data_IF_500475355320
#
_entry.id   IF_500475355320
#
_cell.length_a   1.000
_cell.length_b   1.000
_cell.length_c   1.000
_cell.angle_alpha   90.00
_cell.angle_beta   90.00
_cell.angle_gamma   90.00
#
_symmetry.space_group_name_H-M   'P 1'
#
loop_
_entity.id
_entity.type
_entity.pdbx_description
1 polymer ?
#
# COMPACT_ATOMS: atom_id res chain seq x y z
N UNK A 1 -6.33 -2.78 0.13
CA UNK A 1 -7.21 -1.78 0.62
C UNK A 1 -6.60 -1.37 1.96
N UNK A 2 -6.96 0.15 1.53
CA UNK A 2 -6.93 1.65 2.70
C UNK A 2 -7.42 1.88 2.95
N UNK A 3 -7.58 2.90 3.92
CA UNK A 3 -8.50 3.49 4.79
C UNK A 3 -9.29 4.19 3.20
N UNK A 4 -9.44 4.99 3.15
CA UNK A 4 -10.20 5.54 1.57
C UNK A 4 -11.39 4.38 1.09
N UNK A 5 -10.92 3.22 1.65
CA UNK A 5 -11.97 2.03 0.81
C UNK A 5 -12.65 1.15 2.24
N UNK A 6 -12.19 1.52 3.27
CA UNK A 6 -13.09 1.18 4.64
C UNK A 6 -14.28 1.98 4.59
N UNK A 7 -14.08 3.32 4.21
CA UNK A 7 -15.27 4.49 4.50
C UNK A 7 -16.23 3.91 3.33
N UNK A 8 -15.50 3.76 1.54
CA UNK A 8 -16.52 3.42 0.77
C UNK A 8 -17.44 2.25 1.26
N UNK A 9 -17.24 1.09 1.29
CA UNK A 9 -17.91 0.41 2.06
C UNK A 9 -19.12 0.83 3.09
N UNK A 10 -19.10 1.82 3.61
CA UNK A 10 -19.75 2.99 4.97
C UNK A 10 -20.77 3.58 3.89
N UNK A 11 -20.27 4.44 2.89
CA UNK A 11 -21.07 4.46 1.48
C UNK A 11 -21.90 4.30 0.94
N UNK A 12 -21.29 3.25 0.83
CA UNK A 12 -22.85 1.97 -0.38
C UNK A 12 -23.34 1.38 0.53
N UNK A 13 -23.51 0.99 1.97
CA UNK A 13 -23.79 1.10 2.91
C UNK A 13 -25.30 1.48 3.07
N UNK A 14 -24.65 2.84 3.15
CA UNK A 14 -25.76 4.10 3.11
C UNK A 14 -26.56 4.35 1.94
N UNK A 15 -26.07 3.99 0.73
CA UNK A 15 -26.75 4.64 -0.79
C UNK A 15 -27.18 3.36 -0.79
N UNK A 16 -27.13 1.95 -0.83
CA UNK A 16 -28.35 0.92 -0.41
C UNK A 16 -29.40 0.99 0.10
N UNK A 17 -29.21 1.91 1.59
CA UNK A 17 -30.50 1.89 2.37
C UNK A 17 -31.16 2.99 1.62
N UNK A 18 -30.48 4.13 0.87
CA UNK A 18 -31.15 5.16 0.36
C UNK A 18 -31.81 5.14 -1.04
N UNK A 19 -31.91 4.24 -1.53
CA UNK A 19 -31.96 3.33 -2.57
C UNK A 19 -33.10 2.40 -2.38
N UNK A 20 -33.73 1.85 -1.33
CA UNK A 20 -34.46 0.89 -0.80
C UNK A 20 -34.42 -0.30 -0.89
N UNK A 21 -32.81 -0.89 -1.05
CA UNK A 21 -32.63 -2.09 -1.44
C UNK A 21 -33.00 -2.89 -0.49
N UNK A 22 -32.63 -3.81 -0.20
CA UNK A 22 -32.79 -5.31 0.65
C UNK A 22 -31.98 -6.62 0.57
N UNK A 23 -31.46 -6.13 -0.61
CA UNK A 23 -30.30 -7.55 -1.03
C UNK A 23 -29.41 -7.60 0.10
N UNK A 24 -28.77 -8.97 0.88
CA UNK A 24 -27.51 -8.86 1.89
C UNK A 24 -26.20 -8.37 1.15
N UNK A 25 -25.89 -7.78 2.07
CA UNK A 25 -24.47 -7.03 1.65
C UNK A 25 -23.09 -7.76 2.71
N UNK A 26 -22.71 -8.54 1.64
CA UNK A 26 -21.31 -9.22 2.13
C UNK A 26 -20.33 -8.11 2.46
N UNK A 27 -19.46 -8.15 3.16
CA UNK A 27 -18.17 -7.46 2.99
C UNK A 27 -16.93 -8.15 3.94
N UNK A 28 -15.88 -8.88 3.07
CA UNK A 28 -14.44 -9.50 3.12
C UNK A 28 -13.50 -8.45 2.54
N UNK A 29 -12.86 -9.25 2.40
CA UNK A 29 -11.20 -8.78 2.26
C UNK A 29 -10.73 -8.74 3.31
N UNK A 30 -9.22 -8.80 2.93
CA UNK A 30 -7.38 -9.10 4.18
C UNK A 30 -7.76 -8.12 5.09
N UNK A 31 -8.09 -6.58 4.82
CA UNK A 31 -8.21 -5.70 5.41
C UNK A 31 -9.77 -5.75 6.17
N UNK A 32 -10.28 -6.16 6.00
CA UNK A 32 -11.46 -5.78 6.52
C UNK A 32 -12.01 -6.60 7.75
N UNK A 33 -12.66 -6.14 8.78
CA UNK A 33 -12.72 -7.12 10.06
C UNK A 33 -14.43 -6.89 10.72
N UNK A 34 -14.55 -7.76 11.21
CA UNK A 34 -15.86 -8.14 12.17
C UNK A 34 -16.34 -6.75 12.63
N UNK A 35 -15.58 -6.38 13.54
CA UNK A 35 -15.50 -5.08 14.44
C UNK A 35 -15.95 -3.91 13.28
N UNK A 36 -15.12 -3.91 12.48
CA UNK A 36 -14.99 -2.78 11.67
C UNK A 36 -16.90 -2.80 10.85
N UNK A 37 -16.94 -3.62 10.27
CA UNK A 37 -18.36 -4.28 9.66
C UNK A 37 -19.89 -4.00 10.96
N UNK A 38 -19.69 -4.34 12.24
CA UNK A 38 -20.69 -4.57 13.25
C UNK A 38 -20.59 -3.07 13.76
N UNK A 39 -19.76 -2.16 13.50
CA UNK A 39 -20.20 -0.70 14.32
C UNK A 39 -19.92 0.26 13.17
N UNK A 40 -19.40 -0.25 11.88
CA UNK A 40 -19.27 1.14 10.99
C UNK A 40 -20.45 0.94 9.57
N UNK A 41 -20.54 -0.47 9.58
CA UNK A 41 -21.09 -0.54 7.85
C UNK A 41 -23.01 -1.04 8.61
N UNK A 42 -22.70 -2.25 8.82
CA UNK A 42 -23.84 -2.32 9.64
C UNK A 42 -24.97 -1.88 10.21
N UNK A 43 -24.79 -0.65 10.92
CA UNK A 43 -25.63 0.62 11.12
C UNK A 43 -26.11 1.50 10.28
N UNK A 44 -25.43 1.54 8.94
CA UNK A 44 -25.71 2.22 7.68
C UNK A 44 -26.59 1.56 7.19
N UNK A 45 -27.23 0.60 7.07
CA UNK A 45 -27.79 -0.12 5.79
C UNK A 45 -29.04 -1.42 6.70
N UNK A 46 -30.05 -1.38 6.25
CA UNK A 46 -31.28 -1.79 7.01
C UNK A 46 -31.14 -3.65 6.88
N UNK A 47 -30.85 -3.74 5.38
CA UNK A 47 -30.80 -5.06 5.24
C UNK A 47 -29.84 -5.67 5.92
N UNK A 48 -29.44 -6.87 5.86
CA UNK A 48 -28.23 -8.27 6.59
C UNK A 48 -26.94 -7.81 6.04
N UNK A 49 -26.46 -7.53 6.77
CA UNK A 49 -24.89 -6.92 6.64
C UNK A 49 -24.25 -8.42 7.02
N UNK A 50 -23.00 -8.75 6.23
CA UNK A 50 -22.11 -10.19 7.31
C UNK A 50 -20.97 -9.78 6.44
N UNK A 51 -20.02 -9.78 7.67
CA UNK A 51 -18.65 -10.29 7.60
C UNK A 51 -18.05 -11.18 6.89
N UNK A 52 -17.64 -11.54 5.92
CA UNK A 52 -17.29 -12.99 5.32
C UNK A 52 -15.78 -12.84 5.33
N UNK A 53 -15.05 -14.08 6.30
CA UNK A 53 -13.42 -13.64 6.49
C UNK A 53 -12.74 -13.98 4.76
N UNK A 54 -12.85 -14.85 4.61
CA UNK A 54 -12.53 -14.90 3.01
C UNK A 54 -13.60 -15.71 2.14
N UNK A 55 -12.75 -16.17 0.77
CA UNK A 55 -13.78 -16.71 -0.34
C UNK A 55 -14.41 -17.56 -0.15
N UNK A 56 -13.92 -18.71 0.63
CA UNK A 56 -14.49 -20.31 0.75
C UNK A 56 -15.37 -19.99 1.48
N UNK A 57 -15.92 -19.17 2.49
CA UNK A 57 -16.98 -19.15 3.49
C UNK A 57 -18.11 -18.58 3.11
N UNK A 58 -17.54 -17.95 1.98
CA UNK A 58 -18.81 -17.01 1.21
C UNK A 58 -20.02 -18.02 1.18
N UNK A 59 -19.26 -19.27 0.34
CA UNK A 59 -20.51 -20.36 -0.11
C UNK A 59 -21.87 -20.76 1.09
N UNK A 60 -20.65 -20.96 2.34
CA UNK A 60 -21.58 -21.22 3.50
C UNK A 60 -22.95 -20.08 3.87
N UNK A 61 -22.17 -18.56 4.07
CA UNK A 61 -22.66 -17.49 4.02
C UNK A 61 -24.05 -17.15 3.27
N UNK A 62 -23.81 -17.63 1.84
CA UNK A 62 -24.93 -17.71 1.17
C UNK A 62 -26.02 -18.52 0.78
N UNK A 63 -25.47 -19.91 1.32
CA UNK A 63 -26.32 -20.88 1.66
C UNK A 63 -27.25 -20.95 2.58
N UNK A 64 -26.92 -19.93 3.63
CA UNK A 64 -27.71 -19.66 4.81
C UNK A 64 -28.42 -18.62 4.19
N UNK A 65 -28.54 -17.16 3.96
CA UNK A 65 -28.89 -16.42 3.01
C UNK A 65 -30.02 -16.79 2.44
N UNK A 66 -29.85 -17.83 1.17
CA UNK A 66 -30.89 -18.11 0.16
C UNK A 66 -31.59 -19.44 1.05
N UNK A 67 -31.33 -20.21 2.12
CA UNK A 67 -32.61 -20.97 2.58
C UNK A 67 -33.39 -20.03 3.60
N UNK A 68 -34.77 -20.76 3.17
CA UNK A 68 -36.46 -20.20 3.35
C UNK A 68 -36.36 -20.37 5.04
N UNK A 69 -35.81 -21.61 5.41
CA UNK A 69 -35.83 -22.24 6.59
C UNK A 69 -34.71 -21.47 7.56
N UNK A 70 -33.26 -21.39 7.21
CA UNK A 70 -32.15 -20.93 7.85
C UNK A 70 -32.06 -19.07 7.88
N UNK A 71 -32.78 -18.76 6.92
CA UNK A 71 -32.03 -17.15 7.25
C UNK A 71 -32.17 -16.38 8.07
N UNK A 72 -33.72 -16.68 8.56
CA UNK A 72 -33.99 -15.47 9.76
C UNK A 72 -33.25 -16.04 11.13
N UNK A 73 -33.25 -16.64 11.52
CA UNK A 73 -32.32 -17.60 13.02
C UNK A 73 -30.99 -17.19 12.27
N UNK A 74 -30.10 -17.24 11.35
CA UNK A 74 -28.74 -16.36 10.98
C UNK A 74 -28.68 -15.05 10.76
N UNK A 75 -29.38 -14.32 10.26
CA UNK A 75 -29.64 -13.05 10.15
C UNK A 75 -29.67 -12.22 11.55
N UNK A 76 -30.84 -13.39 12.59
CA UNK A 76 -30.55 -12.90 13.86
C UNK A 76 -29.41 -12.91 14.67
N UNK A 77 -28.74 -13.90 14.57
CA UNK A 77 -27.88 -14.41 15.07
C UNK A 77 -26.26 -13.60 15.19
N UNK A 78 -25.90 -12.97 13.89
CA UNK A 78 -25.73 -12.32 13.09
C UNK A 78 -25.49 -11.00 14.14
N UNK A 79 -27.04 -10.16 14.04
CA UNK A 79 -27.54 -9.07 14.03
C UNK A 79 -26.67 -9.12 15.90
N UNK A 80 -27.19 -10.44 16.89
CA UNK A 80 -27.14 -10.14 18.55
C UNK A 80 -25.56 -10.53 18.30
N UNK A 81 -24.46 -10.70 17.51
CA UNK A 81 -23.21 -11.22 17.65
C UNK A 81 -22.76 -9.66 17.36
N UNK A 82 -23.15 -8.59 16.52
CA UNK A 82 -22.56 -6.84 16.33
C UNK A 82 -23.12 -6.23 17.28
N UNK A 83 -24.23 -6.64 18.02
CA UNK A 83 -25.18 -5.82 19.03
C UNK A 83 -23.57 -5.78 19.96
N UNK A 84 -22.99 -6.65 20.47
CA UNK A 84 -22.48 -7.55 21.83
C UNK A 84 -21.20 -6.83 21.06
N UNK A 85 -20.87 -6.75 20.01
CA UNK A 85 -19.40 -6.02 19.39
C UNK A 85 -19.33 -4.47 19.62
N UNK A 86 -20.52 -3.87 18.94
CA UNK A 86 -20.82 -2.58 19.02
C UNK A 86 -20.82 -2.07 20.34
N UNK A 87 -21.54 -2.26 21.69
CA UNK A 87 -21.63 -2.15 23.04
C UNK A 87 -19.88 -2.51 23.74
N UNK A 88 -19.51 -3.86 23.71
CA UNK A 88 -17.63 -3.95 23.69
C UNK A 88 -16.75 -3.03 22.91
N UNK A 89 -17.20 -2.25 21.90
CA UNK A 89 -16.49 -1.00 21.21
C UNK A 89 -16.73 0.34 22.27
N UNK A 90 -18.12 0.24 22.20
CA UNK A 90 -18.67 1.92 23.24
C UNK A 90 -18.46 1.94 24.25
N UNK A 91 -18.18 1.12 24.90
CA UNK A 91 -17.45 0.71 26.77
C UNK A 91 -15.89 0.62 26.65
N UNK A 92 -15.40 0.37 25.59
CA UNK A 92 -13.79 0.86 25.05
C UNK A 92 -14.15 2.30 25.74
N UNK A 93 -13.63 2.67 26.85
CA UNK A 93 -13.07 4.08 27.05
C UNK A 93 -11.81 4.08 25.79
N UNK A 94 -12.14 5.20 25.08
CA UNK A 94 -10.63 5.85 24.05
C UNK A 94 -10.33 6.68 25.38
N UNK A 95 -9.31 5.56 25.17
CA UNK A 95 -7.89 6.05 26.01
C UNK A 95 -7.35 7.15 25.39
N UNK A 96 -7.56 8.02 25.91
CA UNK A 96 -6.72 9.34 25.25
C UNK A 96 -5.20 9.04 25.11
N UNK A 97 -5.23 8.33 23.58
CA UNK A 97 -3.26 7.41 23.35
C UNK A 97 -3.03 8.15 22.40
N UNK A 98 -3.57 9.52 22.45
CA UNK A 98 -3.17 11.15 21.29
C UNK A 98 -2.55 11.64 22.64
N UNK A 99 -1.22 11.63 21.80
CA UNK A 99 0.00 12.99 22.35
C UNK A 99 -0.04 14.11 21.83
N UNK A 100 0.05 15.14 22.46
CA UNK A 100 0.06 16.81 21.97
C UNK A 100 1.44 16.64 21.09
N UNK A 101 0.89 17.41 20.16
CA UNK A 101 1.97 17.52 18.77
C UNK A 101 3.72 18.05 19.66
N UNK A 102 3.24 18.55 20.71
CA UNK A 102 4.57 19.26 21.23
C UNK A 102 5.33 18.32 21.84
N UNK A 103 4.36 17.26 22.57
CA UNK A 103 5.13 15.93 23.21
C UNK A 103 5.77 15.31 22.48
N UNK A 104 4.76 15.09 20.97
CA UNK A 104 5.36 14.41 20.39
C UNK A 104 7.00 14.77 19.40
N UNK A 105 7.02 15.48 18.97
CA UNK A 105 7.75 16.37 18.97
C UNK A 105 9.07 16.27 19.55
N UNK A 106 9.21 16.29 21.10
CA UNK A 106 9.97 16.73 21.89
C UNK A 106 10.75 14.62 22.41
N UNK A 107 9.72 14.23 21.78
CA UNK A 107 10.33 12.67 21.78
C UNK A 107 10.45 11.59 20.41
N UNK A 108 10.73 13.26 19.48
CA UNK A 108 11.15 12.83 18.69
C UNK A 108 12.04 11.50 18.35
N UNK A 109 12.32 10.87 17.33
CA UNK A 109 13.74 10.28 16.58
C UNK A 109 14.95 11.24 16.79
N UNK A 110 16.16 11.21 17.36
CA UNK A 110 17.37 11.92 17.43
C UNK A 110 18.37 10.81 16.92
N UNK A 111 18.61 11.17 15.43
CA UNK A 111 20.52 10.81 15.02
C UNK A 111 21.56 11.26 15.71
N UNK A 112 22.10 11.18 15.69
CA UNK A 112 23.81 11.75 15.80
C UNK A 112 24.18 12.01 14.62
N UNK A 113 23.67 13.18 13.68
CA UNK A 113 24.53 14.07 12.93
C UNK A 113 25.59 14.23 13.06
N UNK A 114 26.45 14.08 14.16
CA UNK A 114 27.85 14.56 13.90
C UNK A 114 28.77 13.64 13.83
N UNK A 115 28.28 12.38 14.40
CA UNK A 115 28.90 11.49 14.51
C UNK A 115 28.65 10.24 12.33
N UNK A 116 27.27 11.32 12.05
CA UNK A 116 26.77 10.21 10.44
C UNK A 116 26.92 11.58 9.50
N UNK A 117 27.50 11.07 8.74
CA UNK A 117 27.57 11.76 7.36
C UNK A 117 26.73 10.66 6.13
N UNK A 118 25.63 11.86 5.46
CA UNK A 118 25.03 10.80 4.31
C UNK A 118 25.56 10.84 3.14
N UNK A 119 25.55 9.43 2.83
CA UNK A 119 26.41 8.82 1.73
C UNK A 119 25.58 9.84 0.38
N UNK A 120 26.29 10.25 -0.14
CA UNK A 120 25.36 10.56 -1.75
C UNK A 120 25.10 9.43 -2.51
N UNK A 121 24.42 9.82 -3.52
CA UNK A 121 23.68 8.93 -4.81
C UNK A 121 24.66 9.30 -5.76
N UNK A 122 24.82 7.80 -6.56
CA UNK A 122 25.42 8.11 -7.97
C UNK A 122 25.25 9.05 -8.51
N UNK A 123 24.13 9.52 -8.71
CA UNK A 123 23.72 10.65 -9.54
C UNK A 123 22.62 11.76 -8.99
N UNK A 124 22.26 13.01 -8.72
CA UNK A 124 21.31 13.69 -9.02
C UNK A 124 20.46 13.77 -10.41
N UNK A 125 18.94 13.83 -9.65
CA UNK A 125 18.46 14.26 -10.86
C UNK A 125 17.48 13.57 -11.46
N UNK A 126 17.09 13.12 -12.72
CA UNK A 126 16.39 12.37 -12.77
C UNK A 126 16.86 10.90 -13.81
N UNK A 127 16.17 9.83 -13.57
CA UNK A 127 16.69 8.38 -14.68
C UNK A 127 15.41 8.38 -15.37
N UNK A 128 14.94 7.54 -16.39
CA UNK A 128 13.86 7.22 -17.03
C UNK A 128 14.44 6.18 -17.48
N UNK A 129 13.59 5.10 -17.13
CA UNK A 129 13.47 4.01 -17.93
C UNK A 129 11.93 3.37 -18.83
N UNK A 130 12.09 3.76 -20.34
CA UNK A 130 10.92 3.65 -21.13
C UNK A 130 10.23 2.28 -21.64
N UNK A 131 11.28 1.41 -21.55
CA UNK A 131 10.68 -0.32 -21.32
C UNK A 131 11.37 -0.97 -20.63
N UNK A 132 10.95 -1.57 -19.27
CA UNK A 132 11.98 -2.02 -18.27
C UNK A 132 11.69 -3.84 -18.93
N UNK A 133 12.62 -4.59 -18.61
CA UNK A 133 12.42 -5.82 -19.16
C UNK A 133 11.58 -6.66 -18.14
N UNK A 134 10.55 -7.41 -18.20
CA UNK A 134 9.30 -7.86 -17.73
C UNK A 134 9.78 -9.06 -16.88
N UNK A 135 10.79 -9.81 -17.66
CA UNK A 135 11.80 -11.30 -17.15
C UNK A 135 12.15 -10.87 -15.98
N UNK A 136 12.67 -9.95 -15.52
CA UNK A 136 13.59 -9.50 -14.54
C UNK A 136 12.41 -9.52 -13.10
N UNK A 137 11.05 -8.84 -13.20
CA UNK A 137 10.20 -8.44 -12.47
C UNK A 137 9.60 -9.73 -11.86
N UNK A 138 9.51 -11.03 -13.24
CA UNK A 138 9.20 -12.39 -12.41
C UNK A 138 9.63 -12.83 -11.71
N UNK A 139 11.16 -12.70 -11.23
CA UNK A 139 11.85 -13.17 -10.50
C UNK A 139 11.50 -12.47 -9.07
N UNK A 140 10.98 -11.25 -8.62
CA UNK A 140 10.66 -10.56 -7.64
C UNK A 140 9.26 -10.76 -7.13
N UNK A 141 8.42 -11.18 -8.33
CA UNK A 141 6.67 -11.22 -7.39
C UNK A 141 6.74 -11.72 -6.30
N UNK A 142 6.40 -11.47 -5.08
CA UNK A 142 5.90 -11.94 -3.74
C UNK A 142 4.30 -12.79 -4.35
N UNK A 143 4.44 -13.51 -4.45
CA UNK A 143 2.99 -14.79 -4.48
C UNK A 143 2.66 -15.20 -3.20
N UNK A 144 3.01 -14.74 -1.56
CA UNK A 144 2.13 -15.19 -0.60
C UNK A 144 0.52 -14.65 -0.93
N UNK A 145 0.55 -12.96 -1.38
CA UNK A 145 -0.69 -12.61 -1.36
C UNK A 145 -1.88 -13.10 -2.30
N UNK A 146 -1.20 -14.14 -3.46
CA UNK A 146 -1.76 -14.62 -4.39
C UNK A 146 -2.21 -15.59 -4.14
N UNK A 147 -2.11 -16.34 -3.18
CA UNK A 147 -1.61 -18.15 -3.00
C UNK A 147 -2.02 -18.66 -1.64
N UNK A 148 -2.98 -18.74 -1.28
CA UNK A 148 -3.38 -19.65 0.04
C UNK A 148 -3.38 -21.26 -0.51
N UNK A 149 -2.90 -21.55 0.80
CA UNK A 149 -2.63 -23.24 0.89
C UNK A 149 -3.52 -23.98 -0.23
N UNK A 150 -4.72 -23.55 -1.19
CA UNK A 150 -5.64 -24.35 -2.25
C UNK A 150 -5.05 -23.87 -3.38
N UNK A 151 -3.98 -23.44 -3.93
CA UNK A 151 -3.93 -22.86 -5.34
C UNK A 151 -2.63 -23.32 -5.91
N UNK A 152 -1.95 -24.57 -6.06
CA UNK A 152 -1.03 -24.98 -6.89
C UNK A 152 -1.52 -25.28 -7.92
N UNK A 153 -2.80 -25.75 -8.79
CA UNK A 153 -3.33 -25.33 -9.57
C UNK A 153 -3.11 -24.16 -10.27
N UNK A 154 -3.51 -22.84 -9.59
CA UNK A 154 -3.73 -21.34 -9.72
C UNK A 154 -2.38 -21.04 -9.95
N UNK A 155 -1.62 -21.60 -9.93
CA UNK A 155 0.02 -21.22 -9.49
C UNK A 155 0.38 -21.56 -10.96
N UNK A 156 0.15 -23.13 -11.61
CA UNK A 156 0.38 -23.13 -12.85
C UNK A 156 -0.28 -22.10 -14.08
N UNK A 157 -1.34 -21.47 -13.66
CA UNK A 157 -2.19 -21.04 -14.54
C UNK A 157 -1.46 -19.59 -15.05
N UNK A 158 -1.35 -18.93 -13.51
CA UNK A 158 -0.40 -17.73 -13.62
C UNK A 158 0.77 -17.99 -14.30
N UNK A 159 1.86 -18.59 -13.56
CA UNK A 159 2.48 -19.01 -14.57
C UNK A 159 2.97 -19.21 -16.13
N UNK A 160 1.66 -19.93 -16.98
CA UNK A 160 1.88 -19.94 -17.86
C UNK A 160 1.73 -18.96 -18.96
N UNK A 161 0.14 -17.68 -18.05
CA UNK A 161 0.02 -16.42 -18.51
C UNK A 161 1.22 -15.54 -18.30
N UNK A 162 2.12 -15.54 -17.60
CA UNK A 162 3.19 -14.77 -17.34
C UNK A 162 4.22 -14.98 -18.37
N UNK A 163 4.38 -16.15 -18.62
CA UNK A 163 5.38 -16.73 -20.12
C UNK A 163 4.72 -16.02 -21.38
N UNK A 164 3.40 -16.21 -21.80
CA UNK A 164 2.72 -15.29 -22.90
C UNK A 164 2.91 -13.72 -22.36
N UNK A 165 2.64 -13.07 -21.60
CA UNK A 165 2.59 -11.71 -21.25
C UNK A 165 4.32 -11.35 -21.82
N UNK A 166 5.37 -12.08 -20.98
CA UNK A 166 6.25 -11.53 -20.95
C UNK A 166 7.19 -11.65 -22.73
N UNK A 167 6.87 -13.62 -23.23
CA UNK A 167 7.16 -13.49 -24.88
C UNK A 167 6.64 -13.11 -25.68
N UNK A 168 4.84 -12.79 -25.70
CA UNK A 168 3.86 -11.89 -26.81
C UNK A 168 4.25 -10.47 -26.16
N UNK A 169 4.73 -10.01 -25.11
CA UNK A 169 4.67 -8.41 -24.70
C UNK A 169 3.58 -7.92 -24.78
N UNK A 170 2.55 -8.64 -23.97
CA UNK A 170 0.94 -8.11 -23.86
C UNK A 170 1.05 -7.21 -23.23
N UNK A 171 2.36 -6.98 -21.97
CA UNK A 171 2.34 -5.77 -21.00
C UNK A 171 3.50 -4.87 -21.47
N UNK A 172 4.34 -3.67 -21.15
CA UNK A 172 5.45 -2.99 -20.59
C UNK A 172 5.39 -2.35 -19.77
N UNK A 173 6.42 -2.46 -19.35
CA UNK A 173 6.69 -2.17 -18.21
C UNK A 173 7.88 -0.49 -18.17
N UNK A 174 7.48 0.68 -17.83
CA UNK A 174 8.11 2.19 -17.35
C UNK A 174 8.41 2.36 -15.96
N UNK A 175 9.50 3.02 -15.65
CA UNK A 175 9.91 3.51 -14.46
C UNK A 175 10.70 5.43 -14.52
N UNK A 176 10.33 6.11 -13.94
CA UNK A 176 11.39 6.93 -13.27
C UNK A 176 11.80 7.44 -11.57
N UNK A 177 12.87 7.74 -11.76
CA UNK A 177 13.66 7.35 -10.23
C UNK A 177 14.32 8.99 -10.56
N UNK A 178 14.26 9.51 -9.49
CA UNK A 178 15.17 10.84 -9.08
C UNK A 178 15.96 10.80 -7.83
N UNK A 179 17.19 11.62 -7.24
CA UNK A 179 17.40 11.97 -5.96
C UNK A 179 17.75 13.00 -6.22
N UNK A 180 17.56 13.94 -5.13
CA UNK A 180 17.68 15.55 -5.19
C UNK A 180 18.16 15.93 -3.57
N UNK A 181 19.28 16.92 -3.96
CA UNK A 181 19.57 17.65 -2.71
C UNK A 181 18.45 17.74 -1.48
N UNK A 182 19.02 17.70 -0.63
CA UNK A 182 17.33 18.16 0.81
C UNK A 182 18.18 17.89 2.24
N UNK A 183 17.23 18.73 2.85
CA UNK A 183 17.42 18.60 4.60
C UNK A 183 16.32 18.43 5.06
N UNK A 184 15.63 18.62 6.35
CA UNK A 184 14.58 18.46 6.92
C UNK A 184 14.19 19.90 8.16
N UNK A 185 13.45 20.27 8.01
CA UNK A 185 13.36 21.33 8.74
C UNK A 185 11.78 21.44 9.86
N UNK A 186 11.89 20.98 10.91
CA UNK A 186 11.19 20.24 11.40
C UNK A 186 10.55 18.91 11.50
N UNK A 187 9.27 18.81 10.78
CA UNK A 187 8.84 18.01 10.24
C UNK A 187 8.40 17.50 8.93
N UNK A 188 9.13 18.24 8.25
CA UNK A 188 9.31 19.12 6.50
C UNK A 188 10.53 18.62 6.21
N UNK A 189 10.44 18.50 4.97
CA UNK A 189 12.07 18.07 4.27
C UNK A 189 11.72 18.90 3.01
N UNK A 190 12.94 19.78 2.85
CA UNK A 190 12.91 21.29 1.61
C UNK A 190 13.83 19.99 0.70
N UNK A 191 13.43 20.10 -0.33
CA UNK A 191 14.07 19.77 -1.51
C UNK A 191 14.94 20.75 -2.28
N UNK A 192 15.55 20.32 -3.20
CA UNK A 192 16.55 21.78 -3.47
C UNK A 192 16.98 20.94 -5.17
N UNK A 193 16.96 22.08 -5.99
CA UNK A 193 17.83 22.17 -7.27
C UNK A 193 19.39 21.91 -7.58
N UNK A 194 19.71 22.26 -8.31
CA UNK A 194 21.25 21.97 -8.11
C UNK A 194 21.87 23.64 -7.75
N UNK A 195 21.07 24.41 -7.88
CA UNK A 195 21.53 26.01 -7.33
C UNK A 195 21.19 26.16 -5.91
N UNK A 196 20.86 25.41 -5.55
CA UNK A 196 20.27 25.00 -4.36
C UNK A 196 18.85 25.62 -3.62
N UNK A 197 18.39 26.19 -4.82
CA UNK A 197 16.86 26.57 -4.64
C UNK A 197 15.77 25.71 -4.32
N UNK A 198 15.01 25.74 -2.93
CA UNK A 198 14.01 25.35 -2.66
C UNK A 198 12.98 25.23 -4.39
N UNK A 199 12.93 23.69 -4.48
CA UNK A 199 11.76 23.06 -5.86
C UNK A 199 10.72 23.45 -5.21
N UNK A 200 10.42 22.00 -4.09
CA UNK A 200 9.19 21.87 -3.58
C UNK A 200 9.71 21.18 -1.77
N UNK A 201 8.56 21.37 -1.01
CA UNK A 201 8.95 21.04 0.63
C UNK A 201 7.85 19.66 0.50
N UNK A 202 8.48 18.75 1.19
CA UNK A 202 7.48 17.43 1.54
C UNK A 202 7.32 17.19 2.74
N UNK A 203 6.08 17.15 2.75
CA UNK A 203 5.19 17.45 4.34
C UNK A 203 5.19 16.14 4.65
N UNK A 204 5.44 15.87 6.14
CA UNK A 204 5.54 14.71 6.87
C UNK A 204 4.30 14.50 7.86
N UNK A 205 4.02 13.30 8.50
CA UNK A 205 3.11 13.64 9.54
C UNK A 205 3.69 12.56 11.29
N UNK A 206 3.98 13.73 12.05
CA UNK A 206 4.75 12.95 13.14
C UNK A 206 4.03 11.80 13.81
N UNK A 207 4.15 10.47 14.32
CA UNK A 207 3.63 10.24 14.99
C UNK A 207 2.93 10.64 16.29
N UNK A 208 1.96 10.61 16.46
CA UNK A 208 1.19 11.17 17.62
C UNK A 208 0.49 10.40 18.51
N UNK A 209 1.09 8.58 18.44
CA UNK A 209 0.61 7.82 19.87
C UNK A 209 1.32 8.40 20.94
N UNK A 210 0.58 8.66 22.42
CA UNK A 210 1.10 8.42 23.56
C UNK A 210 2.70 7.25 23.72
N UNK A 211 3.96 7.37 23.69
CA UNK A 211 4.79 6.54 23.50
C UNK A 211 5.65 6.07 25.03
N UNK A 212 6.54 5.51 25.45
CA UNK A 212 7.70 5.68 26.82
C UNK A 212 8.45 6.35 25.77
N UNK A 213 9.22 7.22 26.65
CA UNK A 213 10.46 7.46 26.03
C UNK A 213 11.93 6.86 25.51
N UNK A 214 11.93 5.04 25.87
CA UNK A 214 12.22 4.25 25.50
C UNK A 214 11.64 3.92 23.41
N UNK A 215 10.47 4.33 22.99
CA UNK A 215 9.70 4.47 21.96
C UNK A 215 9.73 6.02 21.48
N UNK A 216 10.19 6.48 20.19
CA UNK A 216 10.01 8.06 19.72
C UNK A 216 9.01 7.61 18.83
N UNK A 217 8.39 8.91 18.53
CA UNK A 217 7.52 9.17 18.06
C UNK A 217 7.97 9.63 16.43
N UNK A 218 8.17 9.23 15.40
CA UNK A 218 9.00 9.03 14.46
C UNK A 218 7.79 9.75 13.42
N UNK A 219 8.83 10.60 12.42
CA UNK A 219 8.46 10.59 11.30
C UNK A 219 9.69 10.89 10.41
N UNK A 220 9.28 10.59 8.88
CA UNK A 220 9.95 10.66 8.20
C UNK A 220 10.98 11.47 7.61
N UNK A 221 11.16 13.16 8.27
CA UNK A 221 11.89 13.98 8.12
C UNK A 221 13.44 13.76 9.08
N UNK A 222 12.82 12.87 10.47
CA UNK A 222 14.02 12.45 10.93
C UNK A 222 15.45 11.80 10.57
N UNK A 223 15.18 10.91 9.70
CA UNK A 223 16.08 10.22 8.72
C UNK A 223 16.89 11.06 7.62
N UNK A 224 16.51 12.59 7.36
CA UNK A 224 16.91 13.29 6.84
C UNK A 224 17.88 14.11 7.22
N UNK A 225 19.55 14.69 7.19
CA UNK A 225 19.84 15.37 7.95
C UNK A 225 19.41 17.17 8.17
N UNK A 226 19.09 17.83 9.17
CA UNK A 226 18.30 19.26 9.57
C UNK A 226 19.49 20.15 8.64
N UNK A 227 18.58 21.14 8.31
CA UNK A 227 19.19 22.36 7.59
C UNK A 227 20.31 22.83 7.94
N UNK A 228 20.05 23.32 9.73
CA UNK A 228 21.18 23.56 10.09
C UNK A 228 22.05 22.65 10.98
N UNK A 229 22.16 21.77 10.66
CA UNK A 229 23.85 20.70 11.19
C UNK A 229 24.93 21.17 9.46
N UNK A 230 24.35 21.64 8.73
CA UNK A 230 25.14 22.13 7.37
C UNK A 230 25.73 20.92 7.10
N UNK A 231 25.44 19.93 7.22
CA UNK A 231 25.24 17.95 6.11
C UNK A 231 24.52 18.51 5.12
N UNK A 232 25.01 18.19 3.93
CA UNK A 232 24.48 17.75 2.71
C UNK A 232 23.93 16.55 2.87
N UNK A 233 22.86 16.32 2.38
CA UNK A 233 21.82 14.61 2.44
C UNK A 233 20.74 15.44 1.22
N UNK A 234 20.14 14.03 0.61
CA UNK A 234 19.59 13.75 -0.12
C UNK A 234 18.04 12.98 0.19
N UNK A 235 17.06 13.28 -0.64
CA UNK A 235 15.64 12.33 -0.58
C UNK A 235 15.66 11.63 -2.19
N UNK A 236 15.15 10.43 -2.22
CA UNK A 236 14.97 9.70 -3.41
C UNK A 236 13.66 9.45 -3.47
N UNK A 237 13.38 9.49 -4.61
CA UNK A 237 11.89 8.65 -4.84
C UNK A 237 12.03 8.27 -6.36
N UNK A 238 10.76 7.31 -6.13
CA UNK A 238 10.39 6.87 -7.62
C UNK A 238 9.10 6.67 -8.28
N UNK A 239 8.78 6.19 -8.89
CA UNK A 239 7.49 5.80 -9.61
C UNK A 239 7.51 4.64 -10.53
N UNK A 240 6.88 3.79 -10.91
CA UNK A 240 6.50 2.35 -11.96
C UNK A 240 5.39 1.95 -11.89
N UNK A 241 5.38 1.43 -12.99
CA UNK A 241 4.32 0.82 -13.53
C UNK A 241 4.65 -0.83 -14.42
N UNK A 242 3.78 -1.44 -14.73
CA UNK A 242 3.61 -2.44 -15.77
C UNK A 242 2.60 -3.57 -15.97
N UNK A 243 1.79 -2.31 -16.17
CA UNK A 243 0.41 -2.83 -16.66
C UNK A 243 0.46 -2.13 -18.15
N UNK A 244 0.62 -1.28 -18.84
CA UNK A 244 0.46 -0.89 -19.68
C UNK A 244 0.61 -1.31 -21.22
N UNK A 245 -0.99 -0.99 -21.66
CA UNK A 245 -0.59 -2.08 -22.88
C UNK A 245 -2.41 -3.05 -22.58
N UNK A 246 -2.23 -2.90 -21.28
CA UNK A 246 -3.16 -4.28 -20.77
C UNK A 246 -5.05 -4.01 -21.48
N UNK A 247 -5.48 -2.98 -21.57
CA UNK A 247 -6.52 -2.99 -22.22
C UNK A 247 -6.99 -4.06 -23.26
N UNK A 248 -6.13 -3.91 -24.63
CA UNK A 248 -6.13 -4.80 -25.92
C UNK A 248 -6.44 -5.97 -25.63
N UNK A 249 -5.68 -6.99 -24.41
CA UNK A 249 -5.58 -8.18 -24.49
C UNK A 249 -6.86 -8.49 -22.98
N UNK A 250 -7.24 -7.40 -22.04
CA UNK A 250 -9.08 -7.56 -21.70
C UNK A 250 -10.12 -7.50 -22.61
N UNK A 251 -9.94 -6.83 -23.68
CA UNK A 251 -10.76 -6.93 -24.55
C UNK A 251 -11.10 -8.15 -25.78
N UNK A 252 -9.51 -8.43 -25.62
CA UNK A 252 -9.92 -9.70 -26.21
C UNK A 252 -10.72 -10.96 -25.15
N UNK A 253 -10.39 -11.05 -24.16
CA UNK A 253 -10.75 -12.14 -22.78
C UNK A 253 -12.19 -11.59 -23.04
N UNK A 254 -12.22 -10.63 -22.91
CA UNK A 254 -14.01 -10.30 -22.76
C UNK A 254 -15.25 -10.38 -23.92
N UNK A 255 -14.20 -10.10 -24.92
CA UNK A 255 -15.32 -10.99 -26.43
C UNK A 255 -15.53 -12.12 -26.63
N UNK A 256 -14.94 -13.33 -25.55
CA UNK A 256 -14.78 -14.36 -25.67
C UNK A 256 -15.63 -14.94 -24.16
N UNK A 257 -16.18 -13.80 -23.32
CA UNK A 257 -16.69 -14.52 -22.15
C UNK A 257 -15.60 -14.74 -21.02
N UNK A 258 -14.17 -14.75 -21.68
CA UNK A 258 -13.49 -15.28 -20.73
C UNK A 258 -12.93 -14.23 -19.59
N UNK A 259 -13.89 -14.37 -18.52
CA UNK A 259 -13.61 -13.94 -16.93
C UNK A 259 -12.38 -14.22 -16.06
N UNK A 260 -11.98 -15.56 -16.34
CA UNK A 260 -10.93 -15.92 -15.51
C UNK A 260 -9.80 -15.82 -15.86
N UNK A 261 -9.29 -15.45 -17.27
CA UNK A 261 -8.69 -14.94 -17.66
C UNK A 261 -8.14 -13.31 -17.63
N UNK A 262 -9.49 -13.03 -17.71
CA UNK A 262 -9.37 -11.45 -17.75
C UNK A 262 -8.83 -10.57 -16.02
N UNK A 263 -9.29 -11.78 -15.31
CA UNK A 263 -9.18 -11.49 -13.55
C UNK A 263 -7.48 -11.86 -13.50
N UNK A 264 -7.16 -13.13 -13.77
CA UNK A 264 -6.16 -13.18 -13.89
C UNK A 264 -4.98 -12.23 -14.07
N UNK A 265 -5.12 -11.89 -15.78
CA UNK A 265 -4.21 -10.44 -16.09
C UNK A 265 -4.11 -9.62 -15.67
N UNK A 266 -5.38 -9.22 -14.60
CA UNK A 266 -5.69 -7.94 -13.82
C UNK A 266 -4.32 -7.76 -12.80
N UNK A 267 -4.71 -9.00 -12.16
CA UNK A 267 -3.63 -9.55 -10.88
C UNK A 267 -2.46 -9.68 -10.75
N UNK A 268 -1.83 -10.60 -12.24
CA UNK A 268 -0.61 -10.11 -12.39
C UNK A 268 -0.11 -9.21 -13.39
N UNK A 269 -0.52 -8.26 -13.49
CA UNK A 269 -0.02 -6.72 -13.90
C UNK A 269 0.35 -6.20 -12.65
N UNK A 270 -1.08 -6.42 -11.13
CA UNK A 270 -0.58 -5.76 -10.19
C UNK A 270 0.83 -6.59 -9.49
N UNK A 271 0.85 -7.89 -9.32
CA UNK A 271 2.04 -8.67 -9.13
C UNK A 271 3.53 -7.93 -9.84
N UNK A 272 2.94 -7.68 -11.03
CA UNK A 272 4.31 -7.14 -11.79
C UNK A 272 4.78 -5.53 -11.56
N UNK A 273 3.56 -4.92 -10.75
CA UNK A 273 3.85 -3.29 -10.40
C UNK A 273 4.72 -3.47 -8.90
N UNK A 274 4.02 -4.30 -7.85
CA UNK A 274 5.00 -4.62 -7.07
C UNK A 274 5.82 -5.40 -6.94
N UNK A 275 6.87 -5.77 -7.45
CA UNK A 275 8.10 -6.40 -7.79
C UNK A 275 8.45 -5.73 -8.79
N UNK A 276 8.32 -4.63 -9.49
CA UNK A 276 9.05 -3.88 -10.28
C UNK A 276 9.72 -2.28 -8.90
N UNK A 277 8.53 -2.29 -8.23
CA UNK A 277 8.97 -1.33 -7.02
C UNK A 277 10.20 -2.60 -5.96
N UNK A 278 9.85 -3.55 -5.48
CA UNK A 278 11.45 -3.79 -4.91
C UNK A 278 12.32 -4.16 -6.14
N UNK A 279 12.09 -4.28 -7.22
CA UNK A 279 13.51 -4.38 -8.01
C UNK A 279 13.81 -2.81 -8.22
N UNK A 280 13.15 -2.11 -8.45
CA UNK A 280 13.69 -0.62 -8.55
C UNK A 280 14.55 -0.40 -6.93
N UNK A 281 14.00 -0.30 -5.80
CA UNK A 281 14.29 -0.45 -4.56
C UNK A 281 15.81 -1.62 -3.94
N UNK A 282 15.55 -2.35 -4.72
CA UNK A 282 16.71 -3.15 -4.47
C UNK A 282 18.36 -2.63 -5.73
N UNK A 283 17.54 -1.73 -6.90
CA UNK A 283 18.88 -1.37 -7.27
C UNK A 283 19.21 -0.03 -7.06
N UNK A 284 18.07 0.96 -5.91
CA UNK A 284 18.65 1.93 -5.55
C UNK A 284 19.85 2.08 -4.02
N UNK A 285 19.67 0.39 -3.18
CA UNK A 285 20.03 0.41 -2.41
C UNK A 285 21.51 -0.24 -2.77
N UNK A 286 21.50 -0.82 -4.07
CA UNK A 286 22.92 -1.55 -4.69
C UNK A 286 23.58 -0.67 -5.72
N UNK A 287 22.89 0.28 -6.51
CA UNK A 287 23.63 0.58 -7.70
C UNK A 287 23.46 2.23 -7.78
N UNK A 288 21.76 2.83 -7.23
CA UNK A 288 21.83 4.34 -7.54
C UNK A 288 22.52 5.33 -6.82
N UNK A 289 21.90 4.67 -5.43
CA UNK A 289 22.84 5.37 -4.29
C UNK A 289 23.43 4.68 -3.71
N UNK A 290 23.43 3.15 -4.20
CA UNK A 290 24.66 2.53 -3.86
C UNK A 290 24.99 2.15 -1.97
N UNK A 291 24.28 2.84 -0.97
CA UNK A 291 25.03 2.90 0.29
C UNK A 291 25.53 1.06 0.68
N UNK A 292 24.42 0.07 -0.09
CA UNK A 292 24.52 -1.43 0.13
C UNK A 292 25.24 -2.14 -0.76
N UNK A 293 26.24 -1.83 -1.62
CA UNK A 293 26.29 -2.56 -2.55
C UNK A 293 26.94 -4.10 -2.98
N UNK A 294 27.03 -4.57 -1.42
CA UNK A 294 27.20 -6.27 -1.50
C UNK A 294 26.21 -6.84 -0.82
N UNK A 295 25.09 -5.69 -1.05
CA UNK A 295 23.63 -6.93 -0.24
C UNK A 295 23.68 -8.07 -1.42
N UNK A 296 23.25 -8.96 -0.84
CA UNK A 296 23.15 -10.40 -1.46
C UNK A 296 21.69 -11.03 -0.55
N UNK A 297 20.72 -10.85 -0.70
CA UNK A 297 19.58 -10.83 -0.19
C UNK A 297 18.37 -12.01 -1.41
N UNK A 298 17.82 -12.94 -0.46
CA UNK A 298 17.01 -14.02 -1.22
C UNK A 298 15.92 -12.95 -1.58
N UNK A 299 14.69 -13.39 -2.29
CA UNK A 299 13.42 -13.28 -2.48
C UNK A 299 12.71 -12.97 -1.15
N UNK A 300 12.59 -14.28 -0.56
CA UNK A 300 12.40 -14.29 0.69
C UNK A 300 12.48 -13.20 1.81
N UNK A 301 14.20 -12.80 1.57
CA UNK A 301 14.80 -11.91 2.91
C UNK A 301 14.22 -10.51 1.91
N UNK A 302 13.72 -10.14 1.37
CA UNK A 302 13.26 -8.90 0.43
C UNK A 302 11.98 -9.06 0.75
N UNK A 303 11.11 -9.59 0.88
CA UNK A 303 9.90 -9.85 1.55
C UNK A 303 9.72 -9.63 2.71
N UNK A 304 10.66 -10.42 3.75
CA UNK A 304 10.38 -10.15 5.13
C UNK A 304 11.54 -8.96 5.51
N UNK A 305 11.65 -7.61 4.27
CA UNK A 305 12.12 -6.35 4.72
C UNK A 305 13.83 -6.42 5.47
N UNK A 306 14.52 -7.27 4.85
CA UNK A 306 16.13 -7.34 5.75
C UNK A 306 16.66 -6.28 5.23
N UNK A 307 16.69 -6.02 4.52
CA UNK A 307 17.82 -4.65 3.86
C UNK A 307 17.80 -3.74 4.43
N UNK A 308 18.59 -3.31 4.47
CA UNK A 308 18.73 -1.95 4.87
C UNK A 308 18.19 -0.63 4.60
N UNK A 309 17.21 0.21 5.45
CA UNK A 309 16.45 1.57 4.93
C UNK A 309 15.40 1.37 4.79
N UNK A 310 14.80 2.36 4.16
CA UNK A 310 12.94 2.17 4.52
C UNK A 310 12.55 2.48 2.91
N UNK A 311 11.50 1.74 2.31
CA UNK A 311 10.61 2.52 0.88
C UNK A 311 9.06 3.29 1.54
N UNK A 312 9.08 4.13 2.33
CA UNK A 312 7.79 4.60 2.60
C UNK A 312 6.88 4.82 1.38
N UNK A 313 5.98 5.00 1.17
CA UNK A 313 4.71 5.16 0.22
C UNK A 313 3.83 6.12 0.45
N UNK A 314 3.24 7.13 -0.16
CA UNK A 314 2.24 8.00 0.22
C UNK A 314 1.17 7.39 -0.03
N UNK A 315 0.10 7.24 1.86
CA UNK A 315 -0.69 6.23 1.80
C UNK A 315 -1.13 5.04 2.67
N UNK A 316 0.41 4.60 3.45
CA UNK A 316 1.04 4.04 4.19
C UNK A 316 1.00 4.46 5.90
N UNK A 317 1.38 3.84 6.53
CA UNK A 317 1.31 4.31 8.21
C UNK A 317 2.49 5.29 8.09
N UNK A 318 3.73 4.76 7.47
CA UNK A 318 5.16 5.74 7.64
C UNK A 318 5.05 7.29 6.79
N UNK A 319 3.73 7.12 6.15
CA UNK A 319 4.17 8.36 5.13
C UNK A 319 2.20 8.42 4.81
N UNK A 320 1.36 8.90 5.72
CA UNK A 320 -0.17 8.48 5.64
C UNK A 320 -0.76 9.80 4.62
N UNK A 321 -0.35 10.61 4.21
CA UNK A 321 -0.96 11.95 3.63
C UNK A 321 -0.79 11.20 2.13
N UNK A 322 -1.74 11.10 1.18
CA UNK A 322 -2.13 10.90 0.15
C UNK A 322 -1.48 12.03 -0.53
N UNK A 323 -1.66 13.50 -0.02
CA UNK A 323 -1.33 14.22 -1.05
C UNK A 323 -0.22 15.15 -1.08
N UNK A 324 0.50 14.27 -0.68
CA UNK A 324 2.11 14.26 -1.02
C UNK A 324 2.72 13.68 -2.18
N UNK A 325 1.69 12.67 -2.73
CA UNK A 325 1.49 11.95 -4.36
C UNK A 325 2.03 13.23 -5.41
N UNK A 326 1.13 14.25 -5.37
CA UNK A 326 1.22 14.92 -6.33
C UNK A 326 2.59 15.79 -6.21
N UNK A 327 3.05 16.40 -4.82
CA UNK A 327 4.47 16.53 -5.24
C UNK A 327 5.67 15.76 -5.67
N UNK A 328 5.75 14.36 -5.39
CA UNK A 328 6.09 13.46 -5.90
C UNK A 328 5.95 12.97 -7.05
N UNK A 329 4.79 13.18 -7.89
CA UNK A 329 4.51 12.96 -9.35
C UNK A 329 5.72 14.07 -10.19
N UNK A 330 5.16 15.58 -9.54
CA UNK A 330 5.42 16.45 -10.25
C UNK A 330 7.24 16.71 -10.11
N UNK A 331 7.88 15.68 -8.60
CA UNK A 331 9.51 16.03 -8.65
C UNK A 331 9.75 15.16 -10.05
N UNK A 332 9.03 13.94 -9.84
CA UNK A 332 9.73 12.69 -10.64
C UNK A 332 9.33 13.41 -12.14
N UNK A 333 8.24 14.46 -12.91
CA UNK A 333 7.75 14.35 -13.60
C UNK A 333 7.22 12.86 -14.30
N UNK A 334 6.24 11.98 -13.54
CA UNK A 334 5.90 11.03 -13.36
C UNK A 334 4.61 10.49 -14.60
N UNK A 335 4.23 11.72 -14.88
CA UNK A 335 3.01 12.07 -16.27
C UNK A 335 3.42 12.24 -17.36
N UNK A 336 5.09 12.52 -17.40
CA UNK A 336 5.57 12.77 -19.13
C UNK A 336 5.90 10.67 -19.64
#
# INVERSE_FOLDING_TARGET
LITPSLEEMTTVAREMKRQGLTLPLLIGGATTSKVHTAVKVAPNYDGPVIHVLDASRAVGVASNLLSDSLKDDYVTQISDEYEVLRDKHANRKKADNQAKIADARANGFKADWAAHDPAAPAFTGLKVFEDYDLAELVTRIDWTPFFGEAARSLKKDADAMLQQIVGEKWLSARAVIGFFPANSVGDDVEVYDDDGKTVTTLNFLRQQMKKDAKRPNFCLADFVAPKNSGKADYVGGFAVTAGIGIEKKLAEFKAVHDDYSDIMLKALADRLAEAFAERMHERVRKEFWAYAPGEDLSNDDLIHEKYQGIRPAPGYPACPDHTEKRKLFDLLQAEK
#
